data_IF_240550331286
#
_entry.id   IF_240550331286
#
_cell.length_a   1.000
_cell.length_b   1.000
_cell.length_c   1.000
_cell.angle_alpha   90.00
_cell.angle_beta   90.00
_cell.angle_gamma   90.00
#
_symmetry.space_group_name_H-M   'P 1'
#
loop_
_entity.id
_entity.type
_entity.pdbx_description
1 polymer ?
#
# COMPACT_ATOMS: atom_id res chain seq x y z
N UNK A 1 -68.64 -15.55 0.78
CA UNK A 1 -69.63 -15.59 -0.24
C UNK A 1 -68.33 -15.72 -1.79
N UNK A 2 -68.00 -16.78 -1.86
CA UNK A 2 -69.01 -17.64 -2.88
C UNK A 2 -68.82 -16.72 -4.44
N UNK A 3 -68.06 -17.33 -5.30
CA UNK A 3 -68.09 -17.23 -6.89
C UNK A 3 -69.03 -17.87 -7.25
N UNK A 4 -69.54 -17.03 -8.70
CA UNK A 4 -70.34 -18.03 -9.80
C UNK A 4 -69.40 -17.18 -10.77
N UNK A 5 -68.84 -17.80 -11.84
CA UNK A 5 -69.38 -18.65 -12.96
C UNK A 5 -69.68 -17.72 -14.15
N UNK A 6 -69.94 -17.60 -15.76
CA UNK A 6 -69.37 -18.29 -16.23
C UNK A 6 -69.08 -17.60 -18.08
N UNK A 7 -68.14 -18.57 -18.64
CA UNK A 7 -68.26 -18.32 -20.05
C UNK A 7 -69.36 -18.99 -20.61
N UNK A 8 -69.56 -18.18 -21.76
CA UNK A 8 -69.86 -18.97 -23.54
C UNK A 8 -69.39 -18.37 -24.54
N UNK A 9 -69.55 -19.36 -25.55
CA UNK A 9 -68.86 -19.44 -26.97
C UNK A 9 -70.16 -18.46 -28.14
N UNK A 10 -69.80 -18.94 -29.33
CA UNK A 10 -68.60 -19.37 -30.10
C UNK A 10 -69.00 -18.56 -31.55
N UNK A 11 -67.94 -18.25 -32.48
CA UNK A 11 -68.49 -18.37 -33.97
C UNK A 11 -68.58 -17.10 -34.70
N UNK A 12 -68.39 -16.72 -36.17
CA UNK A 12 -67.54 -17.35 -37.12
C UNK A 12 -67.17 -16.45 -38.30
N UNK A 13 -65.85 -16.64 -39.11
CA UNK A 13 -65.04 -16.60 -39.72
C UNK A 13 -65.57 -15.62 -40.70
N UNK A 14 -64.64 -14.56 -41.36
CA UNK A 14 -63.80 -14.11 -42.60
C UNK A 14 -63.63 -12.91 -42.83
N UNK A 15 -62.26 -12.97 -43.50
CA UNK A 15 -61.41 -11.85 -44.29
C UNK A 15 -62.09 -10.58 -44.65
N UNK A 16 -60.78 -9.83 -45.08
CA UNK A 16 -60.42 -8.22 -45.10
C UNK A 16 -59.85 -7.23 -45.03
N UNK A 17 -58.28 -7.32 -45.91
CA UNK A 17 -56.75 -6.70 -46.27
C UNK A 17 -57.09 -5.55 -45.33
N UNK A 18 -55.58 -5.31 -44.55
CA UNK A 18 -54.56 -5.41 -45.46
C UNK A 18 -54.02 -3.90 -45.90
N UNK A 19 -53.91 -2.63 -44.94
CA UNK A 19 -53.43 -1.67 -45.48
C UNK A 19 -53.27 -1.15 -44.10
N UNK A 20 -52.39 -0.82 -43.21
CA UNK A 20 -51.13 -0.34 -43.51
C UNK A 20 -50.69 0.64 -42.76
N UNK A 21 -50.31 0.52 -41.65
CA UNK A 21 -49.26 1.74 -40.51
C UNK A 21 -47.64 1.23 -39.89
N UNK A 22 -47.07 1.42 -40.77
CA UNK A 22 -45.63 1.02 -40.58
C UNK A 22 -44.65 2.02 -40.31
N UNK A 23 -45.16 2.72 -39.59
CA UNK A 23 -43.73 3.97 -39.15
C UNK A 23 -43.79 3.70 -37.77
N UNK A 24 -42.64 3.06 -37.11
CA UNK A 24 -41.96 3.46 -35.82
C UNK A 24 -40.82 2.58 -35.74
N UNK A 25 -40.10 1.72 -36.65
CA UNK A 25 -38.59 0.89 -36.02
C UNK A 25 -37.56 2.08 -36.48
N UNK A 26 -37.87 2.65 -37.32
CA UNK A 26 -36.56 3.72 -37.63
C UNK A 26 -36.09 4.59 -35.96
N UNK A 27 -37.17 4.99 -35.65
CA UNK A 27 -37.22 5.82 -34.13
C UNK A 27 -36.88 5.33 -32.98
N UNK A 28 -37.69 3.81 -32.84
CA UNK A 28 -36.85 3.25 -31.66
C UNK A 28 -35.43 2.95 -31.81
N UNK A 29 -34.70 2.41 -32.39
CA UNK A 29 -33.89 2.24 -32.78
C UNK A 29 -32.52 3.28 -32.35
N UNK A 30 -33.08 4.57 -32.80
CA UNK A 30 -32.63 5.87 -32.55
C UNK A 30 -32.68 6.05 -31.02
N UNK A 31 -33.64 5.92 -30.69
CA UNK A 31 -33.95 6.49 -29.55
C UNK A 31 -33.12 5.51 -28.30
N UNK A 32 -32.90 4.25 -28.68
CA UNK A 32 -32.44 3.27 -27.34
C UNK A 32 -30.64 3.49 -27.83
N UNK A 33 -30.48 3.89 -28.76
CA UNK A 33 -28.73 4.15 -29.22
C UNK A 33 -28.60 5.79 -28.92
N UNK A 34 -29.67 6.47 -28.07
CA UNK A 34 -29.39 7.76 -27.54
C UNK A 34 -29.00 7.49 -26.15
N UNK A 35 -30.14 6.64 -25.05
CA UNK A 35 -30.13 6.13 -24.22
C UNK A 35 -28.67 5.55 -23.85
N UNK A 36 -28.87 4.81 -24.90
CA UNK A 36 -27.23 3.62 -24.41
C UNK A 36 -25.84 4.76 -24.71
N UNK A 37 -26.01 5.77 -24.97
CA UNK A 37 -24.84 6.93 -25.50
C UNK A 37 -24.96 7.37 -24.18
N UNK A 38 -26.01 8.13 -23.34
CA UNK A 38 -26.09 8.59 -22.60
C UNK A 38 -26.04 8.04 -20.85
N UNK A 39 -26.17 6.64 -20.43
CA UNK A 39 -25.35 5.43 -20.25
C UNK A 39 -23.91 5.73 -20.35
N UNK A 40 -23.58 5.70 -21.16
CA UNK A 40 -21.90 5.43 -21.59
C UNK A 40 -21.21 6.88 -21.30
N UNK A 41 -21.91 8.22 -21.51
CA UNK A 41 -21.49 9.24 -21.17
C UNK A 41 -21.55 9.50 -19.42
N UNK A 42 -22.47 9.17 -18.66
CA UNK A 42 -22.62 9.08 -17.14
C UNK A 42 -21.61 8.43 -16.57
N UNK A 43 -21.38 7.59 -16.98
CA UNK A 43 -20.39 5.91 -16.63
C UNK A 43 -18.99 6.95 -16.40
N UNK A 44 -18.89 7.38 -17.68
CA UNK A 44 -17.38 7.55 -18.03
C UNK A 44 -17.26 9.51 -17.21
N UNK A 45 -18.06 10.41 -17.04
CA UNK A 45 -18.48 11.29 -15.99
C UNK A 45 -18.44 10.31 -14.30
N UNK A 46 -19.23 9.37 -13.88
CA UNK A 46 -18.79 8.99 -12.90
C UNK A 46 -17.30 8.52 -12.36
N UNK A 47 -16.67 7.82 -13.03
CA UNK A 47 -14.87 7.13 -13.14
C UNK A 47 -14.58 8.23 -13.45
N UNK A 48 -14.25 9.70 -13.69
CA UNK A 48 -13.38 10.78 -14.06
C UNK A 48 -13.55 11.67 -12.78
N UNK A 49 -14.34 11.21 -11.51
CA UNK A 49 -15.17 12.47 -10.51
C UNK A 49 -14.28 11.83 -9.69
N UNK A 50 -14.21 10.04 -9.78
CA UNK A 50 -13.43 9.12 -8.86
C UNK A 50 -11.98 9.20 -8.58
N UNK A 51 -11.51 9.69 -9.80
CA UNK A 51 -10.48 10.05 -10.12
C UNK A 51 -9.84 11.64 -9.69
N UNK A 52 -10.31 12.39 -8.82
CA UNK A 52 -10.35 13.60 -8.58
C UNK A 52 -10.44 13.95 -6.79
N UNK A 53 -11.38 13.21 -6.41
CA UNK A 53 -11.74 13.32 -5.75
C UNK A 53 -10.52 12.72 -4.09
N UNK A 54 -10.12 13.82 -3.22
CA UNK A 54 -9.19 13.63 -2.16
C UNK A 54 -7.90 13.12 -2.86
N UNK A 55 -6.56 13.94 -2.97
CA UNK A 55 -5.37 13.40 -3.50
C UNK A 55 -4.49 12.82 -2.30
N UNK A 56 -5.20 11.63 -2.45
CA UNK A 56 -4.50 10.47 -1.36
C UNK A 56 -2.81 9.72 -1.52
N UNK A 57 -2.63 9.97 -2.90
CA UNK A 57 -1.16 10.34 -3.42
C UNK A 57 -0.48 11.37 -2.38
N UNK A 58 -0.81 12.60 -2.64
CA UNK A 58 -0.18 13.46 -1.72
C UNK A 58 -0.06 13.40 -0.21
N UNK A 59 -0.81 12.80 0.70
CA UNK A 59 -1.23 12.23 1.78
C UNK A 59 -0.21 11.58 1.93
N UNK A 60 -0.25 10.18 1.46
CA UNK A 60 0.67 9.05 1.83
C UNK A 60 2.58 9.34 1.40
N UNK A 61 2.54 10.02 0.48
CA UNK A 61 4.33 10.71 0.01
C UNK A 61 4.34 11.79 1.11
N UNK A 62 3.38 12.44 1.70
CA UNK A 62 3.95 13.15 2.59
C UNK A 62 4.11 12.51 4.61
N UNK A 63 3.62 11.25 3.96
CA UNK A 63 3.60 10.83 5.27
C UNK A 63 4.76 9.82 5.36
N UNK A 64 5.10 9.18 3.96
CA UNK A 64 6.32 8.51 3.91
C UNK A 64 7.74 9.55 3.65
N UNK A 65 8.22 10.52 3.83
CA UNK A 65 9.18 11.72 4.01
C UNK A 65 8.92 12.02 5.57
N UNK A 66 8.01 12.33 6.06
CA UNK A 66 7.64 12.49 7.59
C UNK A 66 8.41 11.24 8.41
N UNK A 67 8.18 9.91 7.91
CA UNK A 67 8.97 8.68 8.45
C UNK A 67 10.77 8.79 8.05
N UNK A 68 10.78 8.83 7.11
CA UNK A 68 12.24 9.27 6.60
C UNK A 68 12.64 10.21 7.67
N UNK A 69 12.06 11.58 7.49
CA UNK A 69 12.58 12.51 8.79
C UNK A 69 12.66 12.11 10.05
N UNK A 70 11.67 11.37 10.95
CA UNK A 70 11.70 10.33 12.09
C UNK A 70 13.27 9.71 11.70
N UNK A 71 13.25 8.57 10.86
CA UNK A 71 14.64 7.97 11.09
C UNK A 71 15.80 8.58 10.53
N UNK A 72 16.29 10.07 10.31
CA UNK A 72 16.95 10.62 10.29
C UNK A 72 17.44 11.45 11.66
N UNK A 73 16.31 11.43 12.51
CA UNK A 73 16.41 12.42 13.49
C UNK A 73 16.55 11.51 14.55
N UNK A 74 16.32 10.04 14.54
CA UNK A 74 16.49 9.01 15.59
C UNK A 74 18.34 8.61 15.12
N UNK A 75 18.43 8.51 14.26
CA UNK A 75 19.14 8.27 13.63
C UNK A 75 20.92 9.44 14.10
N UNK A 76 20.71 10.63 14.13
CA UNK A 76 21.28 11.52 15.28
C UNK A 76 21.19 10.99 16.40
N UNK A 77 19.93 10.94 17.13
CA UNK A 77 20.30 10.70 18.54
C UNK A 77 20.72 9.46 18.95
N UNK A 78 20.81 8.35 18.07
CA UNK A 78 21.56 7.16 18.45
C UNK A 78 23.30 7.42 18.43
N UNK A 79 23.80 8.58 17.36
CA UNK A 79 25.18 8.74 17.22
C UNK A 79 25.51 9.59 18.89
N UNK A 80 24.76 10.41 19.15
CA UNK A 80 24.90 11.00 20.51
C UNK A 80 24.85 10.16 22.03
N UNK A 81 24.17 9.52 21.72
CA UNK A 81 24.08 8.27 22.63
C UNK A 81 25.01 7.32 22.63
N UNK A 82 25.21 6.94 21.17
CA UNK A 82 26.54 6.02 21.16
C UNK A 82 28.01 7.04 21.75
N UNK A 83 28.22 7.73 21.21
CA UNK A 83 29.22 8.57 21.89
C UNK A 83 29.72 8.94 23.10
N UNK A 84 28.58 8.44 23.92
CA UNK A 84 27.86 9.02 25.56
C UNK A 84 28.43 7.12 26.25
N UNK A 85 29.04 6.59 25.46
CA UNK A 85 29.03 5.00 26.24
C UNK A 85 30.65 5.23 26.32
N UNK A 86 30.90 5.07 27.74
CA UNK A 86 32.41 4.19 28.08
C UNK A 86 32.52 2.70 28.07
N UNK A 87 32.91 2.20 26.83
CA UNK A 87 32.99 0.76 26.91
C UNK A 87 33.91 0.31 28.32
N UNK A 88 34.75 0.89 28.83
CA UNK A 88 35.42 0.53 29.82
C UNK A 88 34.44 0.52 31.45
N UNK A 89 33.41 0.67 30.97
CA UNK A 89 32.32 0.22 31.91
C UNK A 89 31.87 -1.23 31.87
N UNK A 90 31.80 -1.85 30.73
CA UNK A 90 31.12 -2.66 30.32
C UNK A 90 32.39 -3.93 30.62
N UNK A 91 33.51 -3.66 30.70
CA UNK A 91 34.15 -4.21 31.26
C UNK A 91 34.70 -4.63 32.76
N UNK A 92 33.61 -4.15 33.51
CA UNK A 92 33.15 -4.31 34.65
C UNK A 92 32.05 -5.17 34.96
N UNK A 93 31.91 -5.61 34.34
CA UNK A 93 30.57 -6.70 34.25
C UNK A 93 30.89 -8.20 34.43
N UNK A 94 30.35 -8.72 35.74
CA UNK A 94 31.10 -10.06 36.51
C UNK A 94 30.18 -10.84 35.79
N UNK A 95 30.45 -11.22 34.23
CA UNK A 95 29.37 -12.62 33.66
C UNK A 95 30.47 -13.31 33.50
N UNK A 96 29.92 -14.79 34.14
CA UNK A 96 30.73 -16.04 33.97
C UNK A 96 30.36 -16.88 32.66
N UNK A 97 31.10 -17.30 31.89
CA UNK A 97 31.28 -18.10 30.92
C UNK A 97 30.20 -19.31 30.77
N UNK A 98 30.21 -19.59 32.39
CA UNK A 98 29.18 -21.02 32.78
C UNK A 98 27.78 -20.77 32.78
N UNK A 99 27.70 -19.45 33.02
CA UNK A 99 26.21 -18.84 33.20
C UNK A 99 25.30 -18.08 31.78
N UNK A 100 25.18 -19.29 31.18
CA UNK A 100 24.38 -19.09 30.08
C UNK A 100 23.12 -18.83 29.86
N UNK A 101 21.97 -18.77 31.43
CA UNK A 101 21.23 -18.91 31.42
C UNK A 101 21.05 -16.54 32.12
N UNK A 102 22.21 -16.06 32.04
CA UNK A 102 22.16 -14.50 32.11
C UNK A 102 21.59 -14.19 31.33
N UNK A 103 20.74 -12.92 30.85
CA UNK A 103 20.21 -12.71 30.12
C UNK A 103 20.68 -11.80 29.52
N UNK A 104 21.58 -10.70 29.71
CA UNK A 104 23.00 -10.20 29.12
C UNK A 104 23.75 -10.99 27.77
N UNK A 105 23.91 -12.24 27.83
CA UNK A 105 23.91 -12.82 26.32
C UNK A 105 22.90 -12.64 25.49
N UNK A 106 21.84 -12.25 25.69
CA UNK A 106 20.62 -12.11 24.55
C UNK A 106 21.18 -10.44 24.37
N UNK A 107 21.80 -9.82 24.61
CA UNK A 107 22.25 -8.80 24.54
C UNK A 107 23.15 -8.29 23.76
N UNK A 108 24.45 -9.51 23.89
CA UNK A 108 25.86 -9.56 23.24
C UNK A 108 25.22 -10.07 22.22
N UNK A 109 24.67 -11.38 22.08
CA UNK A 109 24.19 -11.91 20.63
C UNK A 109 23.13 -11.06 19.55
N UNK A 110 22.82 -9.82 20.08
CA UNK A 110 21.63 -9.35 19.16
C UNK A 110 22.90 -7.82 18.93
N UNK A 111 24.03 -8.03 19.63
CA UNK A 111 25.15 -6.51 18.84
C UNK A 111 25.55 -7.69 18.09
N UNK A 112 25.90 -8.48 17.95
CA UNK A 112 26.66 -9.63 16.77
C UNK A 112 25.68 -9.53 15.75
N UNK A 113 24.59 -10.03 15.55
CA UNK A 113 23.15 -10.30 14.77
C UNK A 113 23.21 -8.74 14.04
N UNK A 114 22.96 -7.52 15.01
CA UNK A 114 22.92 -6.22 14.38
C UNK A 114 23.80 -5.54 13.53
N UNK A 115 24.92 -5.33 14.50
CA UNK A 115 25.99 -4.38 13.83
C UNK A 115 26.99 -5.68 13.46
N UNK A 116 27.70 -6.94 13.90
CA UNK A 116 28.34 -7.20 13.14
C UNK A 116 28.06 -8.08 12.03
N UNK A 117 27.07 -8.67 11.46
CA UNK A 117 26.15 -9.26 11.19
C UNK A 117 26.84 -10.05 11.04
N UNK A 118 27.26 -11.41 12.27
CA UNK A 118 27.45 -12.78 12.62
C UNK A 118 26.84 -13.32 13.32
N UNK A 119 26.81 -14.56 13.25
CA UNK A 119 26.20 -15.65 13.55
C UNK A 119 25.56 -15.65 15.28
N UNK A 120 24.53 -14.84 15.68
CA UNK A 120 24.63 -15.21 17.34
C UNK A 120 25.02 -16.38 17.91
N UNK A 121 25.13 -17.73 17.07
CA UNK A 121 24.90 -18.79 18.10
C UNK A 121 26.33 -19.40 18.34
N UNK A 122 27.78 -18.15 17.53
CA UNK A 122 29.05 -18.46 17.86
C UNK A 122 29.23 -17.33 19.03
N UNK A 123 28.67 -16.77 19.66
CA UNK A 123 28.68 -15.79 20.68
C UNK A 123 29.48 -16.97 21.92
N UNK A 124 30.46 -16.46 22.46
CA UNK A 124 30.92 -16.88 23.70
C UNK A 124 31.15 -15.42 24.25
N UNK A 125 31.24 -14.99 25.98
CA UNK A 125 31.64 -13.88 26.16
C UNK A 125 33.32 -14.18 26.30
N UNK A 126 33.95 -14.64 26.40
CA UNK A 126 35.53 -14.42 26.32
C UNK A 126 35.91 -13.79 25.32
N UNK A 127 35.54 -14.21 24.33
CA UNK A 127 35.84 -14.07 22.52
C UNK A 127 35.18 -12.23 22.65
N UNK A 128 34.34 -12.52 22.81
CA UNK A 128 33.45 -10.90 22.78
C UNK A 128 34.00 -9.88 23.35
N UNK A 129 34.50 -10.34 24.89
CA UNK A 129 35.54 -9.43 25.61
C UNK A 129 36.22 -9.16 24.86
N UNK A 130 37.30 -9.58 24.48
CA UNK A 130 38.62 -9.43 24.28
C UNK A 130 38.36 -8.69 22.57
N UNK A 131 37.42 -9.41 21.64
CA UNK A 131 37.30 -8.75 19.91
C UNK A 131 36.58 -7.21 20.09
N UNK A 132 35.73 -7.07 20.68
CA UNK A 132 34.60 -5.96 20.81
C UNK A 132 34.90 -5.33 21.95
N UNK A 133 35.12 -5.42 23.11
CA UNK A 133 35.14 -4.47 24.16
C UNK A 133 36.55 -4.23 24.13
N UNK A 134 37.63 -5.04 24.75
CA UNK A 134 38.92 -4.71 24.79
C UNK A 134 40.24 -4.19 23.81
N UNK A 135 39.81 -5.05 22.42
CA UNK A 135 39.91 -4.72 21.03
C UNK A 135 40.09 -3.05 20.53
N UNK A 136 41.15 -2.40 20.69
CA UNK A 136 40.61 -0.76 20.10
C UNK A 136 40.34 -0.27 21.28
N UNK A 137 39.99 -0.66 22.52
CA UNK A 137 39.20 0.48 23.82
C UNK A 137 37.84 0.03 23.41
N UNK A 138 37.64 -1.09 22.32
CA UNK A 138 35.82 -1.13 22.01
C UNK A 138 35.54 0.00 20.81
N UNK A 139 36.27 0.59 20.30
CA UNK A 139 36.19 1.92 19.49
C UNK A 139 35.37 1.29 18.19
N UNK A 140 35.09 0.65 17.68
CA UNK A 140 34.21 -0.77 17.02
C UNK A 140 33.53 -0.72 16.75
N UNK A 141 33.00 -1.15 18.32
CA UNK A 141 31.37 -1.58 18.85
C UNK A 141 30.79 0.31 19.43
N UNK A 142 31.51 1.51 19.37
CA UNK A 142 30.92 2.81 19.22
C UNK A 142 30.63 2.99 18.14
N UNK A 143 31.67 2.82 17.11
CA UNK A 143 31.40 3.50 15.60
C UNK A 143 30.19 2.58 14.80
N UNK A 144 30.01 1.05 15.73
CA UNK A 144 29.04 0.83 15.08
C UNK A 144 27.76 1.17 15.30
N UNK A 145 27.97 1.11 16.70
CA UNK A 145 26.54 1.55 17.32
C UNK A 145 25.88 2.92 16.84
N UNK A 146 26.60 3.83 16.54
CA UNK A 146 26.44 4.80 16.87
C UNK A 146 26.32 5.63 14.70
N UNK A 147 27.13 4.44 13.93
CA UNK A 147 27.05 5.01 12.74
C UNK A 147 26.83 4.10 11.48
N UNK A 148 25.99 2.28 12.16
CA UNK A 148 26.01 1.42 10.71
C UNK A 148 24.37 1.87 10.46
N UNK A 149 24.17 1.20 9.29
CA UNK A 149 23.01 1.38 9.18
C UNK A 149 21.58 0.51 9.42
N UNK A 150 20.79 0.62 10.00
CA UNK A 150 19.61 -0.49 10.46
C UNK A 150 18.66 -0.05 10.22
N UNK A 151 18.47 0.34 9.25
CA UNK A 151 16.75 0.85 8.57
C UNK A 151 16.41 -0.12 8.05
N UNK A 152 17.40 -1.42 7.34
CA UNK A 152 17.44 -2.71 6.50
C UNK A 152 17.42 -3.87 7.72
N UNK A 153 16.84 -3.81 8.75
CA UNK A 153 16.98 -4.47 9.71
C UNK A 153 15.66 -6.11 9.22
N UNK A 154 15.82 -6.82 9.54
CA UNK A 154 14.60 -8.31 8.76
C UNK A 154 13.31 -7.98 9.87
N UNK A 155 12.13 -8.41 9.13
CA UNK A 155 11.24 -8.31 10.55
C UNK A 155 11.64 -9.43 11.73
N UNK A 156 12.38 -10.26 11.39
CA UNK A 156 13.05 -11.51 12.47
C UNK A 156 13.66 -10.96 13.03
N UNK A 157 14.73 -9.83 12.67
CA UNK A 157 15.70 -8.78 13.74
C UNK A 157 15.12 -8.40 14.33
N UNK A 158 13.34 -7.45 13.72
CA UNK A 158 12.62 -6.42 14.75
C UNK A 158 11.99 -7.13 15.63
N UNK A 159 11.44 -8.23 15.24
CA UNK A 159 11.14 -8.93 16.55
C UNK A 159 11.67 -9.63 18.05
N UNK A 160 13.32 -9.86 17.35
CA UNK A 160 14.52 -10.10 18.16
C UNK A 160 14.64 -9.07 19.22
N UNK A 161 14.86 -7.50 18.24
CA UNK A 161 14.87 -6.17 19.03
C UNK A 161 13.85 -5.88 20.10
N UNK A 162 12.23 -6.24 20.15
CA UNK A 162 11.50 -6.41 20.86
C UNK A 162 11.53 -7.41 21.94
N UNK A 163 11.95 -8.05 21.59
CA UNK A 163 12.07 -9.32 22.76
C UNK A 163 12.98 -8.71 23.51
N UNK A 164 14.38 -8.48 23.30
CA UNK A 164 15.11 -7.40 23.84
C UNK A 164 14.61 -6.69 24.90
N UNK A 165 14.29 -5.49 24.42
CA UNK A 165 13.54 -4.40 25.18
C UNK A 165 13.08 -5.08 26.25
N UNK A 166 12.04 -6.31 25.72
CA UNK A 166 11.08 -7.03 27.33
C UNK A 166 12.79 -7.55 28.53
N UNK A 167 13.56 -7.59 28.00
CA UNK A 167 15.05 -7.68 28.72
C UNK A 167 15.04 -7.11 29.44
N UNK A 168 14.93 -5.61 29.39
CA UNK A 168 15.72 -4.43 29.79
C UNK A 168 15.72 -4.60 31.34
N UNK A 169 14.70 -4.22 31.76
CA UNK A 169 14.86 -4.49 33.46
C UNK A 169 15.48 -5.52 33.82
N UNK A 170 15.34 -6.92 33.55
CA UNK A 170 16.14 -8.16 34.25
C UNK A 170 17.85 -8.12 33.86
N UNK A 171 18.07 -7.73 32.74
CA UNK A 171 19.32 -7.50 32.16
C UNK A 171 19.72 -6.31 33.49
N UNK A 172 19.31 -4.82 33.44
CA UNK A 172 19.81 -3.88 34.28
C UNK A 172 19.59 -4.31 35.88
N UNK A 173 18.40 -5.60 36.64
CA UNK A 173 18.74 -6.27 37.91
C UNK A 173 19.69 -6.80 38.28
N UNK A 174 19.99 -8.05 37.30
CA UNK A 174 20.95 -9.27 37.36
C UNK A 174 22.27 -8.48 37.14
N UNK A 175 22.71 -7.64 36.24
CA UNK A 175 23.96 -6.92 35.66
C UNK A 175 24.41 -5.56 36.20
N UNK A 176 23.05 -4.76 37.00
CA UNK A 176 23.36 -3.55 37.45
C UNK A 176 24.59 -3.07 38.01
N UNK A 177 25.88 -3.86 38.45
CA UNK A 177 26.91 -3.51 39.22
C UNK A 177 28.39 -3.92 38.70
N UNK A 178 29.11 -3.52 38.56
CA UNK A 178 28.39 -1.56 39.44
C UNK A 178 28.02 -0.97 38.58
N UNK A 179 27.50 0.53 39.14
CA UNK A 179 26.66 1.68 38.88
C UNK A 179 27.27 2.06 37.70
N UNK A 180 28.45 2.75 37.28
CA UNK A 180 29.10 2.73 35.56
C UNK A 180 28.54 1.30 34.77
N UNK A 181 28.73 0.53 34.82
CA UNK A 181 28.24 -1.02 33.97
C UNK A 181 26.88 -0.58 33.46
N UNK A 182 25.90 -0.34 34.70
CA UNK A 182 24.03 -0.11 34.63
C UNK A 182 24.35 1.08 33.32
N UNK A 183 24.44 2.23 33.71
CA UNK A 183 25.05 3.27 33.27
C UNK A 183 25.19 3.30 31.39
N UNK A 184 26.15 2.57 31.05
CA UNK A 184 26.45 1.46 30.03
C UNK A 184 25.67 0.94 29.37
N UNK A 185 25.05 0.20 29.90
CA UNK A 185 23.72 -0.50 30.07
C UNK A 185 22.54 -0.21 29.51
N UNK A 186 22.32 1.03 30.23
CA UNK A 186 21.21 1.86 29.81
C UNK A 186 20.91 1.82 28.22
N UNK A 187 22.32 3.37 28.48
CA UNK A 187 22.62 3.88 27.06
C UNK A 187 22.51 2.70 25.53
N UNK A 188 23.22 1.69 25.92
CA UNK A 188 22.89 0.29 24.94
C UNK A 188 21.80 0.26 24.61
N UNK A 189 20.72 0.15 25.83
CA UNK A 189 18.99 -0.51 25.38
C UNK A 189 18.68 0.88 25.17
N UNK A 190 19.11 2.42 25.51
CA UNK A 190 18.50 3.64 24.25
C UNK A 190 18.86 3.08 23.12
N UNK A 191 19.90 2.99 22.63
CA UNK A 191 20.26 2.30 20.99
C UNK A 191 19.08 1.04 20.37
N UNK A 192 19.16 0.39 21.20
CA UNK A 192 18.11 -0.67 21.02
C UNK A 192 17.08 -0.05 20.74
N UNK A 193 16.02 0.82 21.84
CA UNK A 193 14.81 1.23 21.32
C UNK A 193 15.08 1.89 19.96
N UNK A 194 16.05 2.79 19.91
CA UNK A 194 16.13 4.20 18.78
C UNK A 194 16.20 2.84 17.41
N UNK A 195 16.82 2.20 17.28
CA UNK A 195 16.54 0.44 16.63
C UNK A 195 15.41 0.26 16.16
N UNK A 196 14.89 0.07 17.33
CA UNK A 196 13.54 -0.74 17.07
C UNK A 196 12.66 0.26 16.13
N UNK A 197 12.27 1.55 16.96
CA UNK A 197 11.61 3.21 16.49
C UNK A 197 12.06 3.19 15.32
N UNK A 198 13.31 2.84 14.67
CA UNK A 198 13.90 3.08 12.72
C UNK A 198 12.95 1.75 12.22
N UNK A 199 12.96 0.57 12.54
CA UNK A 199 12.45 -0.78 12.01
C UNK A 199 10.84 -0.25 12.09
N UNK A 200 9.86 0.28 12.76
CA UNK A 200 8.47 0.69 12.96
C UNK A 200 8.27 1.42 11.81
N UNK A 201 9.10 2.08 11.68
CA UNK A 201 9.30 3.84 10.63
C UNK A 201 9.27 3.00 9.55
N UNK A 202 10.51 2.18 8.84
CA UNK A 202 10.82 1.47 7.93
C UNK A 202 9.82 0.63 7.52
N UNK A 203 9.30 -0.11 8.35
CA UNK A 203 7.48 -0.96 8.28
C UNK A 203 6.74 0.27 7.88
N UNK A 204 6.24 0.97 8.60
CA UNK A 204 5.55 2.32 7.85
C UNK A 204 5.69 2.83 6.57
N UNK A 205 6.66 3.06 5.99
CA UNK A 205 7.72 3.31 4.51
C UNK A 205 6.65 1.81 3.53
N UNK A 206 7.09 0.92 4.42
CA UNK A 206 7.28 0.16 3.45
C UNK A 206 5.85 -0.22 3.07
N UNK A 207 4.94 -0.15 3.94
CA UNK A 207 3.30 -0.40 3.70
C UNK A 207 2.64 0.77 2.94
N UNK A 208 3.31 2.07 3.37
CA UNK A 208 2.42 3.15 2.86
C UNK A 208 3.03 2.96 1.11
N UNK A 209 4.01 2.55 0.90
CA UNK A 209 4.87 2.76 -0.44
C UNK A 209 3.60 1.77 -1.43
N UNK A 210 3.64 0.32 -0.44
CA UNK A 210 2.33 -0.77 -0.89
C UNK A 210 1.01 -0.13 -1.18
N UNK A 211 0.88 0.84 -0.27
CA UNK A 211 -0.74 1.52 -0.88
C UNK A 211 -0.59 2.52 -1.86
N UNK A 212 0.42 3.20 -2.33
CA UNK A 212 1.36 4.00 -3.32
C UNK A 212 1.38 3.09 -4.31
N UNK A 213 1.67 1.75 -4.37
CA UNK A 213 1.69 0.76 -5.60
C UNK A 213 0.19 0.54 -6.16
N UNK A 214 -0.81 0.10 -5.02
CA UNK A 214 -1.94 -0.18 -5.49
C UNK A 214 -3.03 0.57 -6.19
N UNK A 215 -2.60 2.26 -5.37
CA UNK A 215 -3.38 3.69 -6.32
C UNK A 215 -3.12 3.71 -7.69
N UNK A 216 -1.74 3.20 -7.90
CA UNK A 216 -0.86 3.79 -9.59
C UNK A 216 -1.59 2.14 -10.12
N UNK A 217 -2.13 1.23 -9.80
CA UNK A 217 -2.51 0.39 -10.41
C UNK A 217 -4.18 0.35 -10.70
N UNK A 218 -4.77 0.94 -9.72
CA UNK A 218 -5.98 0.93 -9.99
C UNK A 218 -6.18 2.69 -10.86
N UNK A 219 -5.78 3.56 -10.93
CA UNK A 219 -5.44 4.51 -11.94
C UNK A 219 -4.95 3.93 -13.36
N UNK A 220 -4.06 3.27 -13.52
CA UNK A 220 -4.18 2.85 -15.11
C UNK A 220 -4.87 1.92 -15.40
N UNK A 221 -5.21 0.71 -14.78
CA UNK A 221 -7.05 0.57 -15.05
C UNK A 221 -7.97 0.84 -15.80
N UNK A 222 -8.24 2.53 -14.35
CA UNK A 222 -8.88 3.29 -14.77
C UNK A 222 -8.99 4.00 -16.04
N UNK A 223 -7.60 4.29 -16.34
CA UNK A 223 -7.08 4.94 -18.18
C UNK A 223 -7.43 4.32 -18.94
N UNK A 224 -6.71 3.12 -18.61
CA UNK A 224 -7.41 1.69 -19.82
C UNK A 224 -8.78 1.74 -20.08
N UNK A 225 -10.13 1.62 -18.66
CA UNK A 225 -11.12 1.49 -19.26
C UNK A 225 -11.76 2.84 -20.09
N UNK A 226 -11.11 4.04 -19.45
CA UNK A 226 -11.47 5.36 -20.32
C UNK A 226 -11.25 5.51 -21.41
N UNK A 227 -10.24 4.64 -21.99
CA UNK A 227 -9.90 4.66 -23.88
C UNK A 227 -10.81 3.77 -24.19
N UNK A 228 -11.23 2.48 -23.68
CA UNK A 228 -12.23 1.88 -23.79
C UNK A 228 -13.75 2.13 -24.48
N UNK A 229 -14.18 2.65 -23.18
CA UNK A 229 -15.18 3.86 -23.33
C UNK A 229 -15.39 5.12 -24.61
N UNK A 230 -13.77 5.33 -24.40
CA UNK A 230 -14.06 6.95 -25.38
C UNK A 230 -13.79 6.22 -26.71
N UNK A 231 -13.10 4.83 -27.17
CA UNK A 231 -13.43 4.25 -28.16
C UNK A 231 -14.89 3.82 -29.12
N UNK A 232 -15.60 3.32 -27.89
CA UNK A 232 -17.33 2.79 -28.50
C UNK A 232 -18.22 4.02 -28.46
N UNK A 233 -17.69 4.96 -27.65
CA UNK A 233 -18.30 6.57 -28.10
C UNK A 233 -18.17 7.31 -29.22
N UNK A 234 -16.88 6.58 -29.92
CA UNK A 234 -16.41 7.13 -31.49
C UNK A 234 -17.26 6.30 -32.70
N UNK A 235 -17.04 5.14 -32.14
CA UNK A 235 -17.70 4.25 -32.91
C UNK A 235 -19.18 4.30 -32.76
N UNK A 236 -20.09 4.20 -32.03
CA UNK A 236 -21.41 5.00 -31.93
C UNK A 236 -22.25 6.05 -32.34
N UNK A 237 -20.69 7.41 -32.75
CA UNK A 237 -20.88 8.47 -32.94
C UNK A 237 -21.15 8.72 -34.64
N UNK A 238 -20.01 7.75 -34.93
CA UNK A 238 -19.96 7.12 -36.39
C UNK A 238 -21.23 6.60 -37.21
N UNK A 239 -21.87 6.08 -36.10
CA UNK A 239 -22.64 4.96 -36.64
C UNK A 239 -24.16 5.71 -36.81
N UNK A 240 -24.33 6.25 -35.69
CA UNK A 240 -25.18 7.48 -35.73
C UNK A 240 -25.48 8.22 -36.82
N UNK A 241 -23.93 8.77 -37.10
CA UNK A 241 -23.70 10.00 -38.28
C UNK A 241 -24.28 9.36 -39.73
N UNK A 242 -24.07 8.26 -39.63
CA UNK A 242 -24.10 7.31 -41.02
C UNK A 242 -25.48 6.89 -40.85
N UNK A 243 -26.50 6.84 -40.22
CA UNK A 243 -28.04 6.63 -40.45
C UNK A 243 -28.52 7.72 -40.41
N UNK A 244 -28.09 8.98 -40.02
CA UNK A 244 -28.55 10.32 -39.74
C UNK A 244 -28.33 10.41 -41.86
N UNK A 245 -27.28 10.34 -41.98
CA UNK A 245 -27.11 10.64 -44.01
C UNK A 245 -27.81 9.75 -44.77
N UNK A 246 -28.30 8.82 -44.37
CA UNK A 246 -29.02 7.53 -44.71
C UNK A 246 -30.61 8.11 -44.53
N UNK A 247 -31.25 8.64 -43.43
CA UNK A 247 -32.09 9.16 -43.36
C UNK A 247 -32.42 10.49 -44.30
N UNK A 248 -31.73 11.20 -44.22
CA UNK A 248 -31.43 12.32 -44.95
C UNK A 248 -31.53 11.88 -46.39
N UNK A 249 -30.95 11.10 -47.04
CA UNK A 249 -30.98 10.36 -48.57
C UNK A 249 -32.28 9.99 -48.67
N UNK A 250 -33.05 9.17 -47.91
CA UNK A 250 -34.44 8.20 -48.07
C UNK A 250 -35.46 9.90 -47.91
N UNK A 251 -35.15 10.62 -47.18
CA UNK A 251 -36.28 11.63 -47.41
C UNK A 251 -35.90 12.63 -48.57
N UNK A 252 -34.69 12.95 -49.27
CA UNK A 252 -34.54 13.50 -50.57
C UNK A 252 -35.24 12.81 -51.90
N UNK A 253 -34.77 11.34 -51.48
CA UNK A 253 -35.45 10.51 -52.43
C UNK A 253 -36.81 10.51 -52.57
N UNK A 254 -37.31 10.64 -51.50
CA UNK A 254 -39.11 10.74 -51.60
C UNK A 254 -39.44 11.84 -52.31
N UNK A 255 -39.44 13.10 -51.56
CA UNK A 255 -39.38 14.56 -51.98
C UNK A 255 -38.93 14.62 -53.59
N UNK A 256 -37.90 14.32 -54.28
CA UNK A 256 -37.69 13.95 -55.62
C UNK A 256 -38.72 13.44 -56.36
N UNK A 257 -38.67 12.09 -55.98
CA UNK A 257 -40.43 11.08 -56.13
C UNK A 257 -41.60 12.02 -56.32
N UNK A 258 -42.02 12.94 -55.56
CA UNK A 258 -43.14 13.60 -55.21
C UNK A 258 -43.46 14.98 -56.32
N UNK A 259 -42.02 15.33 -57.00
CA UNK A 259 -41.94 16.29 -57.86
C UNK A 259 -41.96 15.85 -59.29
N UNK A 260 -42.00 14.74 -59.31
CA UNK A 260 -41.79 14.21 -60.84
C UNK A 260 -43.06 13.63 -61.53
N UNK A 261 -44.27 14.23 -60.43
CA UNK A 261 -45.94 14.34 -61.06
C UNK A 261 -46.61 15.46 -61.11
N UNK A 262 -46.01 16.56 -62.23
CA UNK A 262 -47.26 17.11 -62.62
C UNK A 262 -46.94 17.20 -64.38
#
# INVERSE_FOLDING_TARGET
MKIPSEIPQQKDTLEGNSWGNSHSQGDQDSASLKDELNKSIELGRKKRQQLVLENPEFQIKQEIEDEKQNIKVETLIRRDVASAIHIKDLLKLKISSKDIKNPIHSLFRWILLIFYKADPELYNWPEFKEQILEKNHGQDLVNRLGYQNVVHITYLDGEKTKFLLNLKQKILEENGQPEAAKNALIKIFDIVEIVYKTHEHAKGINHLVGELLKQEDNINNYKEEIKKVNHQIQEAKSSLKSLESKSQNDENLSQNDEIVQE
#
